data_IF_041307816894
#
_entry.id   IF_041307816894
#
_cell.length_a   1.000
_cell.length_b   1.000
_cell.length_c   1.000
_cell.angle_alpha   90.00
_cell.angle_beta   90.00
_cell.angle_gamma   90.00
#
_symmetry.space_group_name_H-M   'P 1'
#
loop_
_entity.id
_entity.type
_entity.pdbx_description
1 polymer ?
#
# COMPACT_ATOMS: atom_id res chain seq x y z
N UNK A 1 -28.62 15.70 0.97
CA UNK A 1 -28.25 15.28 2.06
C UNK A 1 -27.71 14.17 2.52
N UNK A 2 -26.60 14.44 2.04
CA UNK A 2 -26.10 12.76 2.80
C UNK A 2 -26.36 12.22 4.46
N UNK A 3 -26.64 11.08 4.12
CA UNK A 3 -26.81 10.41 5.81
C UNK A 3 -25.62 10.06 6.84
N UNK A 4 -25.95 9.19 7.94
CA UNK A 4 -24.65 9.04 8.17
C UNK A 4 -23.91 8.45 7.67
N UNK A 5 -24.77 6.84 7.32
CA UNK A 5 -24.01 5.94 6.31
C UNK A 5 -23.60 6.38 5.23
N UNK A 6 -23.45 7.12 4.36
CA UNK A 6 -22.70 7.95 3.30
C UNK A 6 -21.42 8.26 3.77
N UNK A 7 -21.55 9.12 5.02
CA UNK A 7 -20.25 9.94 5.58
C UNK A 7 -19.46 8.74 6.48
N UNK A 8 -20.06 7.55 6.87
CA UNK A 8 -19.60 6.23 7.34
C UNK A 8 -19.00 5.43 6.35
N UNK A 9 -19.50 5.53 5.19
CA UNK A 9 -18.81 4.83 4.03
C UNK A 9 -17.33 6.02 3.28
N UNK A 10 -17.33 6.52 3.24
CA UNK A 10 -16.40 7.97 2.62
C UNK A 10 -15.44 7.26 3.68
N UNK A 11 -15.67 7.30 5.05
CA UNK A 11 -14.70 7.57 5.99
C UNK A 11 -13.83 6.19 6.14
N UNK A 12 -14.88 4.85 5.23
CA UNK A 12 -14.08 3.89 5.53
C UNK A 12 -13.47 3.48 4.22
N UNK A 13 -13.77 4.40 3.12
CA UNK A 13 -13.14 3.92 1.47
C UNK A 13 -11.82 4.66 2.45
N UNK A 14 -11.62 5.81 2.11
CA UNK A 14 -10.67 6.89 2.95
C UNK A 14 -9.81 6.21 3.96
N UNK A 15 -10.05 5.43 4.52
CA UNK A 15 -9.61 4.34 5.50
C UNK A 15 -9.06 3.57 4.96
N UNK A 16 -9.62 2.91 4.06
CA UNK A 16 -9.08 1.51 3.25
C UNK A 16 -8.07 2.04 2.38
N UNK A 17 -8.44 3.59 1.49
CA UNK A 17 -7.21 3.79 0.84
C UNK A 17 -6.35 4.21 2.06
N UNK A 18 -6.22 4.67 3.22
CA UNK A 18 -4.80 5.08 4.08
C UNK A 18 -4.32 3.87 4.11
N UNK A 19 -3.29 3.86 3.55
CA UNK A 19 -1.88 2.53 3.40
C UNK A 19 -1.96 1.56 2.51
N UNK A 20 -2.59 1.70 1.25
CA UNK A 20 -2.40 1.62 -0.35
C UNK A 20 -0.79 2.11 -0.38
N UNK A 21 -0.47 1.09 -1.37
CA UNK A 21 1.38 1.38 -1.89
C UNK A 21 0.73 2.58 -2.96
N UNK A 22 0.07 2.56 -3.56
CA UNK A 22 -0.80 3.28 -4.46
C UNK A 22 -1.28 4.87 -4.64
N UNK A 23 -1.17 5.59 -4.94
CA UNK A 23 -1.51 6.95 -5.05
C UNK A 23 -3.25 6.69 -5.35
N UNK A 24 -4.07 6.76 -4.36
CA UNK A 24 -5.65 6.95 -5.13
C UNK A 24 -6.56 8.41 -4.73
N UNK A 25 -6.72 9.21 -6.06
CA UNK A 25 -7.11 10.28 -5.84
C UNK A 25 -8.35 9.55 -6.55
N UNK A 26 -9.41 9.20 -5.60
CA UNK A 26 -11.28 8.66 -6.34
C UNK A 26 -12.09 9.82 -6.21
N UNK A 27 -12.19 10.94 -6.02
CA UNK A 27 -13.29 12.18 -6.11
C UNK A 27 -12.95 13.40 -6.56
N UNK A 28 -13.36 14.24 -6.88
CA UNK A 28 -13.20 15.46 -7.62
C UNK A 28 -12.48 16.50 -6.66
N UNK A 29 -11.83 17.09 -6.96
CA UNK A 29 -10.73 17.63 -6.14
C UNK A 29 -9.90 17.28 -5.08
N UNK A 30 -10.12 15.98 -5.12
CA UNK A 30 -9.10 15.18 -4.30
C UNK A 30 -7.37 15.02 -4.60
N UNK A 31 -6.24 15.84 -3.58
CA UNK A 31 -5.18 16.31 -4.14
C UNK A 31 -4.00 15.26 -3.23
N UNK A 32 -3.05 15.13 -3.71
CA UNK A 32 -1.54 14.94 -3.01
C UNK A 32 -0.49 15.73 -3.36
N UNK A 33 0.06 15.80 -2.28
CA UNK A 33 1.31 16.47 -2.95
C UNK A 33 2.99 15.52 -2.43
N UNK A 34 3.76 15.74 -3.08
CA UNK A 34 4.92 14.77 -3.03
C UNK A 34 5.81 14.93 -4.23
N UNK A 35 6.75 14.10 -4.19
CA UNK A 35 8.31 13.88 -5.10
C UNK A 35 8.61 12.80 -6.12
N UNK A 36 8.41 13.22 -7.24
CA UNK A 36 8.93 12.21 -8.13
C UNK A 36 10.23 11.71 -8.02
N UNK A 37 10.46 10.55 -7.94
CA UNK A 37 11.79 9.55 -7.40
C UNK A 37 11.68 8.39 -8.41
N UNK A 38 13.33 8.28 -8.61
CA UNK A 38 13.41 7.10 -9.83
C UNK A 38 13.72 6.66 -11.29
N UNK A 39 12.97 6.08 -11.78
CA UNK A 39 12.92 5.56 -13.22
C UNK A 39 11.23 5.40 -13.61
N UNK A 40 10.55 6.40 -14.02
CA UNK A 40 8.73 5.53 -14.75
C UNK A 40 9.21 4.07 -15.46
N UNK A 41 8.22 3.40 -15.02
CA UNK A 41 7.78 1.83 -15.56
C UNK A 41 7.08 2.24 -16.80
N UNK A 42 7.45 1.69 -17.84
CA UNK A 42 5.98 1.64 -19.03
C UNK A 42 5.36 0.76 -19.32
N UNK A 43 3.66 0.48 -19.53
CA UNK A 43 3.54 -1.20 -20.07
C UNK A 43 2.46 -0.34 -21.10
N UNK A 44 1.86 -1.43 -22.00
CA UNK A 44 1.04 -1.60 -23.19
C UNK A 44 -0.12 -1.94 -21.78
N UNK A 45 -1.77 -1.76 -21.73
CA UNK A 45 -2.43 -2.33 -21.31
C UNK A 45 -3.97 -2.44 -21.79
N UNK A 46 -4.35 -3.05 -21.77
CA UNK A 46 -5.58 -3.66 -22.19
C UNK A 46 -6.93 -3.70 -21.01
N UNK A 47 -7.87 -3.01 -21.17
CA UNK A 47 -9.30 -3.56 -20.48
C UNK A 47 -10.16 -4.74 -20.61
N UNK A 48 -9.76 -5.45 -20.13
CA UNK A 48 -10.63 -6.70 -20.26
C UNK A 48 -12.34 -7.41 -19.90
N UNK A 49 -12.69 -5.77 -19.48
CA UNK A 49 -13.68 -5.60 -18.99
C UNK A 49 -13.79 -5.62 -17.46
N UNK A 50 -12.81 -6.12 -16.57
CA UNK A 50 -13.57 -6.29 -15.42
C UNK A 50 -11.79 -5.98 -14.45
N UNK A 51 -10.60 -5.53 -15.74
CA UNK A 51 -9.37 -5.23 -14.98
C UNK A 51 -8.46 -5.35 -16.07
N UNK A 52 -7.25 -3.97 -16.00
CA UNK A 52 -6.04 -3.97 -16.97
C UNK A 52 -5.47 -4.84 -16.76
N UNK A 53 -5.19 -5.42 -17.75
CA UNK A 53 -4.18 -6.35 -18.14
C UNK A 53 -2.72 -6.11 -19.13
N UNK A 54 -1.32 -6.43 -18.77
CA UNK A 54 -0.93 -6.26 -19.89
C UNK A 54 -0.91 -6.79 -21.25
N UNK A 55 -0.85 -5.99 -22.36
CA UNK A 55 -1.14 -6.54 -23.69
C UNK A 55 -0.15 -7.09 -24.28
N UNK A 56 -1.12 -8.23 -25.05
CA UNK A 56 -0.32 -8.95 -25.99
C UNK A 56 -0.81 -8.98 -27.21
N UNK A 57 0.14 -8.73 -28.14
CA UNK A 57 -1.11 -8.87 -29.63
C UNK A 57 -1.27 -10.23 -30.12
N UNK A 58 -0.78 -11.10 -29.62
CA UNK A 58 -1.33 -13.00 -29.86
C UNK A 58 -2.34 -13.27 -29.20
N UNK A 59 -2.44 -12.19 -27.80
CA UNK A 59 -4.00 -12.59 -27.19
C UNK A 59 -4.82 -11.94 -27.41
N UNK A 60 -4.79 -10.94 -27.70
CA UNK A 60 -5.79 -9.33 -27.82
C UNK A 60 -5.98 -8.89 -29.36
N UNK A 61 -5.87 -9.84 -30.01
CA UNK A 61 -6.19 -9.52 -31.12
C UNK A 61 -7.20 -8.41 -31.60
N UNK A 62 -8.11 -8.14 -30.83
CA UNK A 62 -9.83 -7.33 -31.58
C UNK A 62 -9.46 -5.90 -30.66
N UNK A 63 -7.85 -5.71 -29.19
CA UNK A 63 -8.31 -4.44 -28.49
C UNK A 63 -6.78 -3.31 -29.17
N UNK A 64 -7.32 -2.30 -28.81
CA UNK A 64 -6.18 -1.37 -28.78
C UNK A 64 -5.37 -1.31 -27.63
N UNK A 65 -4.10 -1.17 -27.52
CA UNK A 65 -3.10 -0.89 -26.06
C UNK A 65 -3.85 0.64 -25.80
N UNK A 66 -3.22 0.36 -24.40
CA UNK A 66 -3.23 1.79 -23.91
C UNK A 66 -2.06 1.79 -22.86
N UNK A 67 -1.29 3.30 -23.12
CA UNK A 67 0.08 3.42 -22.31
C UNK A 67 -0.76 3.35 -20.74
N UNK A 68 0.34 2.27 -19.77
CA UNK A 68 0.34 2.89 -18.58
C UNK A 68 1.60 3.11 -18.31
N UNK A 69 2.01 4.38 -17.72
CA UNK A 69 3.16 4.67 -16.73
C UNK A 69 3.22 4.26 -15.08
N UNK A 70 3.57 4.30 -14.50
CA UNK A 70 3.93 4.01 -12.96
C UNK A 70 5.32 4.44 -12.60
N UNK A 71 5.71 5.65 -11.68
CA UNK A 71 6.43 5.98 -11.08
C UNK A 71 6.39 6.04 -9.67
N UNK A 72 7.55 6.23 -9.01
CA UNK A 72 7.65 6.60 -7.46
C UNK A 72 7.15 7.55 -6.97
N UNK A 73 6.71 7.79 -6.20
CA UNK A 73 6.31 9.04 -5.38
C UNK A 73 6.58 9.13 -4.11
N UNK A 74 7.30 10.01 -3.57
CA UNK A 74 7.09 10.22 -2.03
C UNK A 74 6.22 11.21 -1.83
N UNK A 75 5.44 10.82 -0.42
CA UNK A 75 4.32 11.11 -0.37
C UNK A 75 4.44 12.04 1.31
N UNK A 76 5.08 13.15 1.62
CA UNK A 76 5.96 13.49 3.03
C UNK A 76 4.41 13.92 3.80
N UNK A 77 3.59 14.09 4.06
CA UNK A 77 2.72 13.56 5.12
C UNK A 77 2.22 12.18 5.68
N UNK A 78 2.72 11.24 4.78
CA UNK A 78 2.91 9.65 5.26
C UNK A 78 4.36 9.65 5.27
N UNK A 79 5.45 10.47 5.24
CA UNK A 79 6.35 9.86 5.15
C UNK A 79 6.53 8.43 4.27
N UNK A 80 5.77 8.45 3.11
CA UNK A 80 6.56 6.77 2.53
C UNK A 80 6.64 7.25 1.14
N UNK A 81 7.06 6.41 0.64
CA UNK A 81 7.53 6.19 -1.04
C UNK A 81 6.17 5.66 -1.47
N UNK A 82 5.95 5.77 -2.47
CA UNK A 82 4.24 5.82 -3.25
C UNK A 82 4.30 5.02 -4.49
N UNK A 83 3.58 4.59 -5.62
CA UNK A 83 3.42 4.40 -6.81
C UNK A 83 2.25 5.37 -7.11
N UNK A 84 2.51 6.30 -8.09
CA UNK A 84 1.67 6.97 -8.51
C UNK A 84 1.77 6.13 -9.98
N UNK A 85 0.51 6.13 -10.71
CA UNK A 85 -0.06 5.54 -12.05
C UNK A 85 -1.04 6.44 -12.98
N UNK A 86 -0.81 6.29 -13.94
CA UNK A 86 -1.65 7.46 -15.25
C UNK A 86 -1.25 7.26 -16.18
N UNK A 87 -2.26 7.49 -17.74
CA UNK A 87 -2.03 7.39 -18.84
C UNK A 87 -1.37 8.23 -19.27
N UNK A 88 -1.23 8.27 -21.43
CA UNK A 88 -0.44 9.17 -21.76
C UNK A 88 -0.52 10.45 -21.92
N UNK A 89 -1.49 10.70 -21.41
CA UNK A 89 -2.07 12.67 -21.38
C UNK A 89 -1.25 13.26 -19.68
N UNK A 90 -1.67 12.41 -19.08
CA UNK A 90 -0.76 12.70 -17.42
C UNK A 90 0.35 12.65 -17.70
N UNK A 91 0.90 11.70 -18.03
CA UNK A 91 2.33 11.64 -18.40
C UNK A 91 2.92 12.63 -19.33
N UNK A 92 2.42 13.02 -20.33
CA UNK A 92 3.02 14.11 -20.77
C UNK A 92 3.22 15.32 -20.26
N UNK A 93 2.33 15.41 -19.34
CA UNK A 93 2.33 16.70 -18.12
C UNK A 93 3.24 16.91 -17.25
N UNK A 94 3.57 15.46 -16.67
CA UNK A 94 4.68 15.00 -15.90
C UNK A 94 6.56 15.55 -16.79
N UNK A 95 6.68 14.89 -18.12
CA UNK A 95 7.47 15.53 -18.98
C UNK A 95 8.01 16.99 -18.77
N UNK A 96 6.37 17.69 -19.23
CA UNK A 96 6.60 19.46 -19.44
C UNK A 96 7.21 19.91 -18.26
N UNK A 97 6.89 18.73 -16.66
CA UNK A 97 6.76 19.75 -15.45
C UNK A 97 8.81 19.21 -15.02
N UNK A 98 8.87 18.09 -15.74
CA UNK A 98 10.09 17.78 -15.20
C UNK A 98 11.28 18.50 -15.84
N UNK A 99 10.59 18.44 -17.40
CA UNK A 99 12.11 19.88 -18.33
C UNK A 99 12.12 21.34 -17.70
N UNK A 100 11.11 21.78 -17.06
CA UNK A 100 10.48 23.51 -16.80
C UNK A 100 10.96 23.29 -15.46
N UNK A 101 10.85 22.16 -14.18
CA UNK A 101 11.08 22.52 -12.72
C UNK A 101 11.93 21.78 -12.34
N UNK A 102 12.59 20.34 -12.65
CA UNK A 102 13.15 19.26 -12.40
C UNK A 102 12.12 18.42 -11.66
N UNK A 103 12.32 17.07 -11.39
CA UNK A 103 11.85 16.39 -10.81
C UNK A 103 12.15 15.63 -9.31
N UNK A 104 13.70 16.51 -9.71
CA UNK A 104 14.81 16.16 -8.17
C UNK A 104 14.78 17.57 -7.18
N UNK A 105 13.62 18.30 -7.96
CA UNK A 105 13.85 20.34 -7.34
C UNK A 105 12.58 19.91 -6.36
N UNK A 106 11.47 19.87 -6.69
CA UNK A 106 10.14 20.05 -6.53
C UNK A 106 9.31 18.88 -5.84
N UNK A 107 8.79 19.55 -4.92
CA UNK A 107 7.25 18.75 -4.83
C UNK A 107 6.46 18.74 -5.50
N UNK A 108 5.01 18.55 -5.72
CA UNK A 108 4.18 18.35 -7.11
C UNK A 108 2.77 18.36 -6.45
N UNK A 109 1.66 19.10 -6.45
CA UNK A 109 0.81 18.72 -5.75
C UNK A 109 -0.13 18.44 -7.46
N UNK A 110 -0.93 16.96 -7.01
CA UNK A 110 -1.17 16.61 -8.32
C UNK A 110 -2.86 17.04 -7.43
N UNK A 111 -3.85 17.11 -8.64
CA UNK A 111 -4.98 17.25 -8.22
C UNK A 111 -5.70 16.53 -9.30
N UNK A 112 -6.92 16.04 -9.05
CA UNK A 112 -8.26 15.26 -9.92
C UNK A 112 -8.77 16.33 -9.86
N UNK A 113 -9.67 16.30 -11.08
CA UNK A 113 -10.48 17.18 -11.65
C UNK A 113 -11.84 15.86 -12.58
N UNK A 114 -13.04 15.80 -12.11
CA UNK A 114 -14.16 15.03 -12.61
C UNK A 114 -14.67 14.25 -11.41
N UNK A 115 -15.78 13.99 -11.39
CA UNK A 115 -16.65 13.17 -10.71
C UNK A 115 -16.45 11.42 -10.64
N UNK A 116 -16.27 10.60 -9.39
CA UNK A 116 -15.88 9.66 -9.15
C UNK A 116 -16.40 8.90 -10.49
N UNK A 117 -15.55 7.61 -11.08
CA UNK A 117 -16.20 6.96 -12.14
C UNK A 117 -16.38 7.53 -13.73
N UNK A 118 -16.15 8.98 -13.28
CA UNK A 118 -16.44 9.89 -14.52
C UNK A 118 -15.33 9.67 -16.00
N UNK A 119 -15.50 9.07 -17.07
CA UNK A 119 -14.46 9.12 -18.08
C UNK A 119 -13.97 9.95 -18.75
N UNK A 120 -14.11 11.57 -17.77
CA UNK A 120 -13.25 12.40 -18.28
C UNK A 120 -12.70 13.29 -17.23
N UNK A 121 -12.31 12.38 -16.34
CA UNK A 121 -11.23 12.92 -15.27
C UNK A 121 -9.64 13.30 -16.06
N UNK A 122 -9.66 14.54 -15.49
CA UNK A 122 -8.11 15.31 -15.98
C UNK A 122 -7.91 15.75 -14.35
N UNK A 123 -6.23 15.62 -14.58
CA UNK A 123 -5.36 16.04 -13.36
C UNK A 123 -5.09 17.20 -13.96
N UNK A 124 -4.67 18.15 -12.88
CA UNK A 124 -3.46 19.11 -12.67
C UNK A 124 -2.02 18.41 -11.83
N UNK A 125 -0.94 19.01 -12.36
CA UNK A 125 0.10 18.79 -12.09
C UNK A 125 0.67 20.46 -11.68
N UNK A 126 0.65 20.82 -10.48
CA UNK A 126 1.63 22.20 -10.41
C UNK A 126 2.67 22.01 -9.12
N UNK A 127 3.79 23.15 -9.41
CA UNK A 127 4.74 22.80 -8.18
C UNK A 127 4.52 23.68 -7.25
N UNK A 128 4.93 23.08 -5.96
CA UNK A 128 4.50 23.23 -4.72
C UNK A 128 5.12 24.09 -4.07
N UNK A 129 6.32 23.40 -3.40
CA UNK A 129 8.00 23.76 -3.02
C UNK A 129 8.67 23.25 -3.02
N UNK A 130 10.29 23.98 -2.93
CA UNK A 130 10.96 23.15 -3.56
C UNK A 130 11.80 22.37 -2.18
N UNK A 131 12.49 20.92 -2.98
CA UNK A 131 13.14 20.10 -1.92
C UNK A 131 14.29 20.93 -0.92
N UNK A 132 14.20 20.71 -0.19
CA UNK A 132 15.19 21.16 1.19
C UNK A 132 15.78 19.83 1.76
N UNK A 133 17.15 19.92 2.00
CA UNK A 133 18.10 18.79 2.28
C UNK A 133 17.48 17.70 3.48
N UNK A 134 16.51 18.18 4.07
CA UNK A 134 15.87 17.28 4.80
C UNK A 134 14.97 16.37 4.47
N UNK A 135 13.92 17.04 3.54
CA UNK A 135 13.13 16.10 2.59
C UNK A 135 14.03 15.08 1.65
N UNK A 136 15.36 15.80 0.99
CA UNK A 136 16.02 14.61 0.20
C UNK A 136 16.72 13.76 1.09
N UNK A 137 16.97 13.88 2.22
CA UNK A 137 17.43 12.93 2.94
C UNK A 137 16.13 11.88 3.57
N UNK A 138 14.98 12.02 3.83
CA UNK A 138 13.91 11.06 3.88
C UNK A 138 13.53 10.33 2.82
N UNK A 139 13.26 11.20 1.58
CA UNK A 139 13.38 10.07 0.59
C UNK A 139 14.28 9.50 -0.05
N UNK A 140 15.93 9.96 0.45
CA UNK A 140 17.33 8.96 -0.30
C UNK A 140 17.00 7.69 1.01
N UNK A 141 16.62 7.53 2.01
CA UNK A 141 16.31 6.54 3.36
C UNK A 141 14.99 5.63 2.98
N UNK A 142 13.89 6.31 1.64
CA UNK A 142 12.76 5.54 1.75
C UNK A 142 13.38 4.73 0.31
N UNK A 143 13.20 3.08 0.63
CA UNK A 143 13.32 2.58 -0.37
C UNK A 143 12.33 2.81 -1.74
N UNK A 144 12.76 2.73 -2.70
CA UNK A 144 11.61 2.40 -4.41
C UNK A 144 11.41 1.34 -4.41
N UNK A 145 10.12 1.39 -5.38
CA UNK A 145 9.42 0.73 -5.28
C UNK A 145 9.59 -0.46 -6.86
N UNK A 146 9.99 -1.79 -6.64
CA UNK A 146 10.04 -2.54 -8.09
C UNK A 146 8.86 -2.02 -8.87
N UNK A 147 8.75 -1.33 -9.65
CA UNK A 147 7.55 -1.02 -10.68
C UNK A 147 7.10 -2.15 -11.55
N UNK A 148 7.97 -2.98 -12.34
CA UNK A 148 8.09 -4.02 -12.82
C UNK A 148 7.40 -5.03 -11.90
N UNK A 149 8.09 -5.82 -11.13
CA UNK A 149 7.43 -6.37 -10.41
C UNK A 149 5.71 -6.40 -9.44
N UNK A 150 5.52 -4.81 -9.63
CA UNK A 150 4.19 -4.27 -9.01
C UNK A 150 3.34 -4.60 -10.32
N UNK A 151 3.78 -4.41 -11.15
CA UNK A 151 3.05 -4.34 -12.55
C UNK A 151 2.53 -6.13 -13.16
N UNK A 152 3.74 -6.60 -12.36
CA UNK A 152 3.51 -8.21 -12.87
C UNK A 152 2.43 -8.81 -11.69
N UNK A 153 2.21 -8.40 -10.46
CA UNK A 153 1.79 -8.76 -9.56
C UNK A 153 0.17 -8.21 -9.41
N UNK A 154 0.34 -7.51 -10.12
CA UNK A 154 -1.29 -6.27 -9.92
C UNK A 154 -2.10 -7.72 -10.45
N UNK A 155 -2.00 -8.63 -11.20
CA UNK A 155 -2.94 -9.54 -11.93
C UNK A 155 -3.81 -10.23 -10.45
N UNK A 156 -3.63 -9.99 -9.16
CA UNK A 156 -4.72 -10.19 -8.37
C UNK A 156 -4.86 -9.61 -7.58
N UNK A 157 -5.31 -8.25 -7.86
CA UNK A 157 -5.49 -7.00 -6.85
C UNK A 157 -6.96 -6.92 -6.66
N UNK A 158 -8.13 -7.68 -6.12
CA UNK A 158 -9.19 -7.80 -5.45
C UNK A 158 -8.72 -9.09 -4.50
N UNK A 159 -8.80 -8.87 -3.06
CA UNK A 159 -8.00 -9.80 -2.44
C UNK A 159 -6.50 -10.36 -2.08
N UNK A 160 -5.75 -9.27 -1.69
CA UNK A 160 -4.68 -9.68 -1.08
C UNK A 160 -4.51 -9.51 0.24
N UNK A 161 -4.71 -10.29 0.98
CA UNK A 161 -4.20 -10.81 2.68
C UNK A 161 -2.68 -10.61 2.55
N UNK A 162 -2.57 -9.64 2.94
CA UNK A 162 -0.64 -8.78 3.17
C UNK A 162 0.07 -10.25 3.33
N UNK A 163 0.65 -11.17 2.29
CA UNK A 163 1.98 -11.49 2.23
C UNK A 163 2.85 -10.90 2.50
N UNK A 164 3.74 -11.49 3.61
CA UNK A 164 4.56 -10.73 4.63
C UNK A 164 6.05 -10.78 3.72
N UNK A 165 6.17 -8.88 3.28
CA UNK A 165 6.99 -8.18 2.80
C UNK A 165 8.85 -8.73 4.05
N UNK A 166 9.48 -9.69 3.14
CA UNK A 166 10.62 -9.90 4.12
C UNK A 166 11.59 -8.80 3.96
N UNK A 167 11.19 -8.27 4.77
CA UNK A 167 12.33 -6.70 5.31
C UNK A 167 13.50 -7.79 5.83
N UNK A 168 14.49 -7.05 4.52
CA UNK A 168 15.85 -7.54 5.68
C UNK A 168 16.42 -6.33 6.84
N UNK A 169 15.74 -7.04 8.08
CA UNK A 169 15.88 -6.66 9.22
C UNK A 169 17.23 -6.19 9.55
N UNK A 170 17.57 -4.85 9.86
CA UNK A 170 18.55 -4.39 11.01
C UNK A 170 17.97 -5.15 12.00
N UNK A 171 18.85 -5.90 12.48
CA UNK A 171 18.62 -7.01 13.64
C UNK A 171 18.40 -7.00 15.06
N UNK A 172 19.03 -5.51 15.17
CA UNK A 172 19.17 -4.15 16.63
C UNK A 172 18.20 -3.24 16.97
N UNK A 173 17.60 -3.14 15.60
CA UNK A 173 16.57 -2.16 16.38
C UNK A 173 14.73 -2.65 17.03
N UNK A 174 14.19 -1.70 18.06
CA UNK A 174 13.25 -1.99 18.39
C UNK A 174 12.05 -2.28 16.50
N UNK A 175 11.31 -3.01 17.43
CA UNK A 175 10.10 -3.77 16.39
C UNK A 175 9.41 -2.74 16.23
N UNK A 176 8.98 -2.92 14.36
CA UNK A 176 7.91 -2.18 13.54
C UNK A 176 7.06 -1.98 14.75
N UNK A 177 6.27 -0.56 14.38
CA UNK A 177 4.93 -0.24 15.35
C UNK A 177 4.30 -0.61 14.87
N UNK A 178 3.81 -1.03 13.82
CA UNK A 178 2.91 -1.78 12.62
C UNK A 178 2.70 -3.23 13.25
N UNK A 179 3.95 -3.50 13.02
CA UNK A 179 4.09 -5.07 13.42
C UNK A 179 3.70 -5.35 15.06
N UNK A 180 4.30 -4.44 15.97
CA UNK A 180 3.78 -5.03 17.48
C UNK A 180 2.03 -4.43 17.03
N UNK A 181 1.58 -3.27 16.75
CA UNK A 181 -0.04 -3.21 16.23
C UNK A 181 -0.49 -4.60 16.32
N UNK A 182 -0.39 -5.72 14.79
CA UNK A 182 -0.62 -6.47 14.51
C UNK A 182 -0.36 -7.64 15.77
N UNK A 183 0.60 -7.79 16.47
CA UNK A 183 0.83 -9.12 16.95
C UNK A 183 -0.05 -8.41 18.37
N UNK A 184 -0.17 -7.23 19.09
CA UNK A 184 -1.05 -7.40 20.33
C UNK A 184 -2.46 -7.26 19.72
N UNK A 185 -3.10 -6.82 18.68
CA UNK A 185 -4.48 -7.09 18.41
C UNK A 185 -4.68 -8.58 18.21
N UNK A 186 -3.47 -9.54 17.28
CA UNK A 186 -3.85 -11.05 17.65
C UNK A 186 -3.62 -11.58 19.39
N UNK A 187 -2.90 -11.33 20.25
CA UNK A 187 -2.95 -11.20 21.51
C UNK A 187 -3.99 -11.06 22.34
N UNK A 188 -4.57 -10.18 21.84
CA UNK A 188 -5.87 -9.93 22.54
C UNK A 188 -6.96 -10.44 21.97
N UNK A 189 -7.32 -11.12 20.90
CA UNK A 189 -8.10 -12.35 20.52
C UNK A 189 -7.92 -13.83 21.68
N UNK A 190 -6.64 -13.90 22.60
CA UNK A 190 -6.38 -15.27 23.18
C UNK A 190 -6.63 -14.77 24.79
N UNK A 191 -6.91 -15.87 25.25
CA UNK A 191 -6.94 -16.33 27.03
C UNK A 191 -5.90 -15.09 27.29
N UNK A 192 -6.13 -14.00 28.47
CA UNK A 192 -5.15 -13.39 29.51
C UNK A 192 -3.90 -14.57 29.76
N UNK A 193 -4.23 -15.79 30.10
CA UNK A 193 -2.76 -16.80 30.14
C UNK A 193 -2.04 -17.05 29.21
N UNK A 194 -2.55 -16.90 28.13
CA UNK A 194 -1.65 -17.16 26.51
C UNK A 194 -0.88 -15.57 26.46
N UNK A 195 -1.21 -14.53 26.50
CA UNK A 195 -0.87 -13.45 26.89
C UNK A 195 0.10 -13.48 27.78
N UNK A 196 -0.32 -13.41 29.05
CA UNK A 196 1.45 -13.76 30.07
C UNK A 196 2.21 -14.81 29.46
N UNK A 197 1.84 -15.67 29.05
CA UNK A 197 2.83 -16.99 28.36
C UNK A 197 3.68 -16.31 27.02
N UNK A 198 2.83 -15.90 26.73
CA UNK A 198 3.63 -14.85 25.54
C UNK A 198 4.76 -14.21 26.02
N UNK A 199 4.38 -12.77 26.54
CA UNK A 199 5.59 -12.18 26.99
C UNK A 199 6.43 -12.18 28.30
N UNK A 200 6.42 -13.71 29.14
CA UNK A 200 7.24 -14.53 29.76
C UNK A 200 8.25 -15.06 28.88
N UNK A 201 7.82 -15.73 27.91
CA UNK A 201 9.09 -16.51 27.02
C UNK A 201 9.49 -15.47 26.14
N UNK A 202 9.21 -14.56 25.59
CA UNK A 202 9.77 -13.32 24.91
C UNK A 202 10.88 -12.43 25.43
N UNK A 203 10.39 -12.50 27.27
CA UNK A 203 11.49 -11.56 28.40
C UNK A 203 10.81 -9.97 28.22
N UNK A 204 9.60 -9.68 27.46
CA UNK A 204 9.36 -8.56 27.44
C UNK A 204 8.27 -7.77 28.15
N UNK A 205 8.05 -7.02 28.96
CA UNK A 205 7.26 -6.80 29.24
C UNK A 205 5.68 -5.89 28.31
N UNK A 206 6.20 -5.45 27.02
CA UNK A 206 5.16 -4.69 26.63
C UNK A 206 5.43 -5.30 25.12
N UNK A 207 4.52 -5.58 23.67
CA UNK A 207 5.09 -6.40 23.01
C UNK A 207 5.64 -5.29 21.84
N UNK A 208 6.08 -3.65 22.55
CA UNK A 208 6.36 -2.67 21.88
C UNK A 208 7.75 -2.79 22.20
N UNK A 209 8.27 -3.35 22.92
CA UNK A 209 9.54 -3.55 23.33
C UNK A 209 10.41 -5.08 23.05
N UNK A 210 9.70 -5.78 22.04
CA UNK A 210 10.45 -6.39 21.26
C UNK A 210 10.93 -5.95 20.40
N UNK A 211 12.42 -6.87 19.78
CA UNK A 211 13.39 -6.51 18.77
C UNK A 211 13.10 -6.85 17.63
N UNK A 212 13.52 -5.87 16.34
CA UNK A 212 12.74 -6.82 15.26
C UNK A 212 13.52 -7.45 14.78
N UNK A 213 14.51 -8.48 15.21
CA UNK A 213 15.49 -9.66 15.12
C UNK A 213 14.80 -10.80 16.00
N UNK A 214 13.66 -10.72 16.83
CA UNK A 214 13.05 -11.35 17.79
C UNK A 214 11.31 -11.60 16.85
N UNK A 215 11.17 -10.66 15.61
CA UNK A 215 9.97 -10.55 15.35
C UNK A 215 9.21 -12.07 14.52
N UNK A 216 10.25 -13.10 13.93
CA UNK A 216 9.77 -14.25 13.43
C UNK A 216 9.86 -15.47 15.22
N UNK A 217 10.21 -15.63 16.04
CA UNK A 217 10.23 -16.36 16.67
C UNK A 217 8.75 -15.60 17.88
N UNK A 218 8.33 -14.50 17.92
CA UNK A 218 7.81 -13.90 18.33
C UNK A 218 6.18 -14.08 18.05
N UNK A 219 6.17 -14.19 16.08
CA UNK A 219 4.92 -14.67 15.07
C UNK A 219 4.73 -16.33 15.55
N UNK A 220 5.99 -16.94 15.43
CA UNK A 220 5.89 -18.34 15.48
C UNK A 220 4.91 -18.99 17.19
N UNK A 221 5.33 -18.21 17.96
CA UNK A 221 5.22 -18.12 19.20
C UNK A 221 3.61 -17.95 19.31
N UNK A 222 2.90 -16.84 18.73
CA UNK A 222 1.62 -16.12 18.41
C UNK A 222 1.07 -17.12 17.88
N UNK A 223 1.21 -17.79 16.55
CA UNK A 223 0.81 -18.83 15.87
C UNK A 223 0.80 -20.23 16.96
N UNK A 224 1.26 -20.63 17.32
CA UNK A 224 1.28 -21.40 18.39
C UNK A 224 0.12 -21.90 19.50
N UNK A 225 -0.04 -20.26 20.06
CA UNK A 225 -0.84 -19.98 20.80
C UNK A 225 -2.45 -19.80 20.40
N UNK A 226 -2.49 -19.51 19.03
CA UNK A 226 -3.80 -19.43 18.68
C UNK A 226 -4.01 -20.91 17.88
N UNK A 227 -3.14 -22.00 17.27
CA UNK A 227 -3.59 -23.48 17.58
C UNK A 227 -3.90 -24.14 18.36
N UNK A 228 -3.18 -23.58 19.63
CA UNK A 228 -3.80 -24.29 21.07
C UNK A 228 -5.08 -23.96 21.62
N UNK A 229 -5.18 -22.53 20.88
CA UNK A 229 -6.84 -21.87 20.99
C UNK A 229 -7.81 -22.27 20.35
N UNK A 230 -7.33 -22.92 18.91
CA UNK A 230 -8.59 -23.74 18.09
C UNK A 230 -9.39 -24.51 18.75
N UNK A 231 -10.71 -24.48 18.71
CA UNK A 231 -11.27 -25.05 19.07
C UNK A 231 -11.43 -26.50 18.31
N UNK A 232 -11.09 -27.42 19.42
CA UNK A 232 -11.28 -28.79 18.53
C UNK A 232 -12.34 -29.13 17.84
N UNK A 233 -12.81 -28.95 17.01
CA UNK A 233 -13.83 -29.24 15.74
C UNK A 233 -14.40 -30.76 16.50
N UNK A 234 -15.73 -31.14 17.14
CA UNK A 234 -16.15 -31.48 17.66
C UNK A 234 -17.01 -32.41 16.48
N UNK A 235 -16.42 -33.76 16.37
CA UNK A 235 -16.93 -34.78 15.56
C UNK A 235 -18.24 -35.01 16.06
N UNK A 236 -19.10 -34.35 14.87
CA UNK A 236 -20.27 -34.56 14.47
C UNK A 236 -21.16 -36.17 14.53
N UNK A 237 -20.81 -36.77 15.33
CA UNK A 237 -21.21 -38.28 15.09
C UNK A 237 -22.51 -38.25 14.80
N UNK A 238 -23.18 -38.52 13.43
CA UNK A 238 -23.98 -38.74 12.91
C UNK A 238 -24.95 -39.89 13.68
N UNK A 239 -26.12 -39.72 14.46
CA UNK A 239 -26.56 -40.69 15.47
C UNK A 239 -27.36 -41.29 14.27
N UNK A 240 -27.30 -41.45 12.92
CA UNK A 240 -28.41 -42.54 12.19
C UNK A 240 -27.09 -43.54 10.83
N UNK A 241 -26.13 -43.27 11.35
CA UNK A 241 -24.90 -44.07 10.41
C UNK A 241 -24.68 -45.29 10.84
#
# INVERSE_FOLDING_TARGET
MGNSWDKARTLADKHASQGGIFVRLANDGDKVVGAFCGEPFAREVVWTGERYETYDAAVHTDKRPSLRVSLNFYVPAENAMKVIEGGTVWFKDVLKIRDKYGLDKWLFEIERHGEAGSPKTTYSLLPEEKLDDELKAKIAACELHDLERLANSQGDADEAKPTATTSSARKDGPIDPRVAGEIVARLKALPRSDVDAFLAKTGVQRVRDLKAGDETAARALLDQLEAKAAPVQAVEVDPFA
#
